data_IF_832961987344
#
_entry.id   IF_832961987344
#
_cell.length_a   1.000
_cell.length_b   1.000
_cell.length_c   1.000
_cell.angle_alpha   90.00
_cell.angle_beta   90.00
_cell.angle_gamma   90.00
#
_symmetry.space_group_name_H-M   'P 1'
#
loop_
_entity.id
_entity.type
_entity.pdbx_description
1 polymer ?
#
# COMPACT_ATOMS: atom_id res chain seq x y z
N UNK A 1 -1.24 -61.15 30.53
CA UNK A 1 -0.48 -60.00 29.42
C UNK A 1 -1.71 -59.13 28.79
N UNK A 2 -2.04 -58.14 28.86
CA UNK A 2 -2.69 -57.12 27.33
C UNK A 2 -2.07 -56.04 27.91
N UNK A 3 -1.43 -55.32 26.85
CA UNK A 3 -0.73 -54.33 26.75
C UNK A 3 -1.63 -53.13 25.65
N UNK A 4 -2.51 -52.52 26.04
CA UNK A 4 -3.62 -51.32 25.65
C UNK A 4 -2.39 -50.43 24.98
N UNK A 5 -2.58 -50.83 23.87
CA UNK A 5 -1.75 -49.38 22.87
C UNK A 5 -2.96 -47.68 22.96
N UNK A 6 -2.78 -47.01 23.50
CA UNK A 6 -3.32 -45.32 23.79
C UNK A 6 -2.92 -45.20 22.42
N UNK A 7 -2.94 -44.86 21.48
CA UNK A 7 -3.37 -43.93 20.21
C UNK A 7 -3.29 -42.63 20.57
N UNK A 8 -2.51 -41.57 21.19
CA UNK A 8 -2.78 -40.44 21.06
C UNK A 8 -2.94 -39.94 19.75
N UNK A 9 -4.24 -39.37 18.95
CA UNK A 9 -4.40 -38.69 17.91
C UNK A 9 -3.73 -37.15 18.25
N UNK A 10 -2.76 -36.72 17.59
CA UNK A 10 -2.58 -35.00 17.45
C UNK A 10 -3.77 -34.35 16.50
N UNK A 11 -4.44 -33.28 17.35
CA UNK A 11 -5.57 -32.83 16.52
C UNK A 11 -4.60 -31.52 15.65
N UNK A 12 -4.19 -31.56 14.76
CA UNK A 12 -2.83 -29.88 14.39
C UNK A 12 -4.61 -29.28 14.30
N UNK A 13 -4.31 -28.14 14.91
CA UNK A 13 -4.87 -27.01 14.86
C UNK A 13 -5.11 -26.01 13.62
N UNK A 14 -5.25 -26.19 12.83
CA UNK A 14 -5.04 -25.40 11.46
C UNK A 14 -5.21 -24.01 12.00
N UNK A 15 -4.22 -22.55 11.39
CA UNK A 15 -4.19 -21.50 12.14
C UNK A 15 -5.24 -20.95 11.57
N UNK A 16 -6.47 -20.36 12.04
CA UNK A 16 -7.36 -19.75 11.61
C UNK A 16 -7.14 -18.62 10.78
N UNK A 17 -8.30 -18.12 9.48
CA UNK A 17 -7.78 -17.17 8.71
C UNK A 17 -8.03 -16.14 9.12
N UNK A 18 -6.79 -15.13 8.92
CA UNK A 18 -6.84 -14.16 9.12
C UNK A 18 -8.17 -13.01 9.32
N UNK A 19 -8.64 -12.56 10.23
CA UNK A 19 -9.88 -11.26 10.05
C UNK A 19 -9.45 -10.56 8.71
N UNK A 20 -10.64 -9.56 8.48
CA UNK A 20 -10.38 -8.87 7.49
C UNK A 20 -9.25 -7.74 7.50
N UNK A 21 -9.65 -7.00 8.93
CA UNK A 21 -8.31 -6.29 9.21
C UNK A 21 -6.89 -6.87 9.34
N UNK A 22 -6.66 -7.91 10.46
CA UNK A 22 -5.41 -8.51 10.20
C UNK A 22 -4.92 -9.16 9.02
N UNK A 23 -5.59 -9.28 8.01
CA UNK A 23 -5.11 -9.53 6.11
C UNK A 23 -5.08 -8.20 5.66
N UNK A 24 -5.72 -6.93 6.30
CA UNK A 24 -5.65 -5.47 5.38
C UNK A 24 -4.57 -5.15 5.67
N UNK A 25 -3.88 -5.19 7.59
CA UNK A 25 -3.15 -4.60 7.60
C UNK A 25 -1.50 -5.18 7.78
N UNK A 26 -1.81 -6.69 7.32
CA UNK A 26 -0.35 -7.41 6.59
C UNK A 26 0.18 -7.26 4.82
N UNK A 27 -1.13 -6.76 4.50
CA UNK A 27 -1.13 -6.33 3.12
C UNK A 27 -0.33 -4.83 3.09
N UNK A 28 -0.76 -3.51 3.64
CA UNK A 28 -0.13 -2.63 3.95
C UNK A 28 1.14 -2.63 4.48
N UNK A 29 1.44 -3.86 5.37
CA UNK A 29 2.88 -3.84 6.02
C UNK A 29 3.84 -4.38 5.30
N UNK A 30 2.83 -5.22 4.30
CA UNK A 30 4.34 -5.60 2.69
C UNK A 30 4.66 -4.60 2.06
N UNK A 31 3.68 -3.68 1.65
CA UNK A 31 4.32 -2.37 1.41
C UNK A 31 5.39 -2.01 1.74
N UNK A 32 5.14 -1.22 3.16
CA UNK A 32 6.25 -0.30 3.80
C UNK A 32 7.46 -0.68 4.19
N UNK A 33 7.06 -2.23 4.82
CA UNK A 33 8.66 -3.05 5.80
C UNK A 33 9.52 -3.26 4.69
N UNK A 34 9.41 -3.88 3.50
CA UNK A 34 10.61 -3.72 2.58
C UNK A 34 10.97 -2.32 2.16
N UNK A 35 10.52 -1.46 1.96
CA UNK A 35 10.74 -0.09 1.62
C UNK A 35 11.68 0.32 2.75
N UNK A 36 11.02 0.52 4.38
CA UNK A 36 12.05 1.06 5.05
C UNK A 36 13.05 0.10 5.29
N UNK A 37 13.28 -0.93 5.08
CA UNK A 37 14.52 -1.54 5.40
C UNK A 37 14.99 -1.38 4.19
N UNK A 38 14.78 -1.00 2.89
CA UNK A 38 16.17 -0.74 1.72
C UNK A 38 16.75 0.65 1.94
N UNK A 39 15.82 1.56 2.38
CA UNK A 39 16.49 3.06 3.33
C UNK A 39 17.20 2.94 4.28
N UNK A 40 17.83 1.71 4.95
CA UNK A 40 18.36 1.60 5.75
C UNK A 40 19.84 1.15 5.48
N UNK A 41 19.76 0.79 4.42
CA UNK A 41 20.74 -0.14 3.53
C UNK A 41 21.73 0.70 3.15
N UNK A 42 20.86 1.51 2.00
CA UNK A 42 21.64 2.20 0.87
C UNK A 42 20.92 3.81 1.29
N UNK A 43 21.23 4.62 1.63
CA UNK A 43 21.12 5.73 1.95
C UNK A 43 21.58 6.36 -0.06
N UNK A 44 21.73 6.19 -0.80
CA UNK A 44 22.03 6.27 -1.96
C UNK A 44 21.40 5.53 -3.16
N UNK A 45 20.67 4.53 -2.82
CA UNK A 45 20.04 3.43 -3.83
C UNK A 45 18.49 4.34 -3.97
N UNK A 46 18.22 3.97 -5.23
CA UNK A 46 17.46 5.22 -6.03
C UNK A 46 16.30 5.09 -5.21
N UNK A 47 16.14 6.53 -4.92
CA UNK A 47 14.83 6.37 -3.86
C UNK A 47 13.28 6.35 -4.36
N UNK A 48 13.58 6.34 -6.07
CA UNK A 48 12.16 6.02 -7.12
C UNK A 48 11.63 5.25 -7.09
N UNK A 49 12.47 3.53 -6.70
CA UNK A 49 12.41 2.82 -6.97
C UNK A 49 11.43 1.72 -6.52
N UNK A 50 10.85 1.88 -5.10
CA UNK A 50 10.28 1.53 -4.52
C UNK A 50 9.03 0.64 -4.75
N UNK A 51 8.48 2.01 -5.83
CA UNK A 51 6.85 0.93 -6.46
C UNK A 51 6.92 1.64 -8.11
N UNK A 52 6.80 0.76 -8.49
CA UNK A 52 6.51 0.71 -10.03
C UNK A 52 5.00 1.75 -9.97
N UNK A 53 5.30 2.65 -10.48
CA UNK A 53 3.61 3.59 -10.79
C UNK A 53 3.10 2.99 -11.81
N UNK A 54 2.07 1.19 -11.40
CA UNK A 54 1.52 0.79 -12.33
C UNK A 54 1.74 -0.45 -11.91
N UNK A 55 1.91 -1.07 -10.58
CA UNK A 55 1.99 -2.16 -10.23
C UNK A 55 0.43 -2.48 -9.82
N UNK A 56 -0.06 -3.45 -11.01
CA UNK A 56 -1.35 -4.34 -10.36
C UNK A 56 -1.26 -5.24 -9.27
N UNK A 57 -0.20 -5.66 -8.29
CA UNK A 57 0.23 -5.67 -7.16
C UNK A 57 -0.29 -4.62 -6.05
N UNK A 58 -0.34 -3.65 -5.82
CA UNK A 58 -0.17 -2.65 -5.40
C UNK A 58 -1.52 -1.75 -5.76
N UNK A 59 -2.08 -1.59 -6.87
CA UNK A 59 -3.45 -0.65 -7.05
C UNK A 59 -4.35 -1.40 -7.73
N UNK A 60 -5.75 -0.91 -7.30
CA UNK A 60 -6.81 -1.66 -8.33
C UNK A 60 -6.61 -1.77 -9.59
N UNK A 61 -7.26 -2.03 -10.46
CA UNK A 61 -6.93 -1.90 -12.06
C UNK A 61 -7.46 -0.46 -12.73
N UNK A 62 -8.02 0.20 -12.08
CA UNK A 62 -8.47 1.52 -12.47
C UNK A 62 -7.58 2.78 -11.67
N UNK A 63 -6.90 2.67 -11.06
CA UNK A 63 -5.93 3.41 -9.84
C UNK A 63 -5.01 2.95 -10.84
N UNK A 64 -4.65 2.11 -11.16
CA UNK A 64 -2.78 1.58 -11.89
C UNK A 64 -3.11 2.39 -13.51
N UNK A 65 -4.62 2.38 -14.03
CA UNK A 65 -5.17 2.72 -15.61
C UNK A 65 -4.20 3.90 -15.35
N UNK A 66 -4.90 4.94 -14.80
CA UNK A 66 -5.01 5.73 -14.06
C UNK A 66 -2.91 6.50 -14.18
N UNK A 67 -2.57 5.95 -13.57
CA UNK A 67 -1.27 6.43 -13.24
C UNK A 67 -0.18 5.51 -14.03
N UNK A 68 -0.44 4.96 -15.61
CA UNK A 68 0.08 4.64 -16.25
C UNK A 68 -0.66 5.78 -17.18
N UNK A 69 -1.33 6.09 -17.21
CA UNK A 69 -1.73 6.93 -17.92
C UNK A 69 -1.04 8.50 -17.92
N UNK A 70 -0.80 8.94 -16.45
CA UNK A 70 -0.27 9.88 -16.05
C UNK A 70 1.23 9.96 -16.75
N UNK A 71 1.78 8.77 -16.35
CA UNK A 71 3.33 8.29 -16.70
C UNK A 71 3.81 8.25 -18.34
N UNK A 72 2.65 7.67 -19.12
CA UNK A 72 2.85 7.74 -20.68
C UNK A 72 2.68 9.01 -21.10
N UNK A 73 1.93 10.48 -20.29
CA UNK A 73 1.56 11.44 -21.03
C UNK A 73 3.16 12.48 -20.99
N UNK A 74 3.46 11.81 -19.49
CA UNK A 74 4.75 12.54 -19.12
C UNK A 74 5.95 12.92 -19.75
N UNK A 75 6.02 10.86 -20.51
CA UNK A 75 6.62 10.41 -21.21
C UNK A 75 7.00 11.16 -22.73
N UNK A 76 5.93 11.41 -23.21
CA UNK A 76 5.85 11.76 -24.15
C UNK A 76 5.60 13.35 -24.59
N UNK A 77 5.45 13.93 -23.23
CA UNK A 77 5.40 15.42 -23.55
C UNK A 77 6.73 15.99 -23.00
N UNK A 78 7.43 15.18 -22.25
CA UNK A 78 8.51 16.05 -21.21
C UNK A 78 8.68 16.40 -20.45
N UNK A 79 6.75 16.60 -19.67
CA UNK A 79 6.33 17.67 -18.51
C UNK A 79 6.47 16.83 -17.49
N UNK A 80 6.71 17.13 -16.31
CA UNK A 80 6.23 16.40 -14.75
C UNK A 80 4.67 16.00 -14.92
N UNK A 81 4.00 14.68 -15.08
CA UNK A 81 2.85 14.20 -14.56
C UNK A 81 2.34 14.83 -13.53
N UNK A 82 0.89 14.65 -13.30
CA UNK A 82 0.14 15.01 -12.28
C UNK A 82 1.01 14.27 -10.93
N UNK A 83 1.42 12.76 -11.41
CA UNK A 83 2.36 12.59 -9.79
C UNK A 83 3.84 12.78 -10.49
N UNK A 84 4.02 14.26 -9.58
CA UNK A 84 5.73 14.17 -9.22
C UNK A 84 5.88 13.85 -7.84
N UNK A 85 5.60 13.19 -7.12
CA UNK A 85 5.97 12.74 -5.83
C UNK A 85 5.29 11.27 -5.34
N UNK A 86 6.21 10.96 -4.74
CA UNK A 86 6.12 9.38 -3.59
C UNK A 86 4.74 9.12 -3.18
N UNK A 87 3.35 8.39 -4.35
CA UNK A 87 2.62 8.75 -3.54
C UNK A 87 2.09 7.88 -2.07
N UNK A 88 2.93 6.81 -1.66
CA UNK A 88 2.93 6.33 -0.16
C UNK A 88 3.56 6.92 0.97
N UNK A 89 3.76 7.82 0.89
CA UNK A 89 4.50 9.10 1.77
C UNK A 89 3.63 10.46 1.74
N UNK A 90 3.47 10.68 0.77
CA UNK A 90 2.90 11.84 0.11
C UNK A 90 4.05 12.90 -0.18
N UNK A 91 5.16 12.77 -0.38
CA UNK A 91 7.00 13.11 -0.21
C UNK A 91 7.34 13.32 -1.74
N UNK A 92 8.38 14.12 -1.23
CA UNK A 92 9.39 14.10 -2.46
C UNK A 92 10.66 13.58 -1.97
N UNK A 93 10.65 13.31 -0.68
CA UNK A 93 12.41 12.88 0.01
C UNK A 93 11.61 11.76 1.18
N UNK A 94 12.12 10.71 1.67
CA UNK A 94 11.54 9.52 2.03
C UNK A 94 12.92 9.39 3.54
N UNK A 95 13.83 10.81 3.33
CA UNK A 95 14.63 10.67 4.21
C UNK A 95 14.17 10.21 5.92
N UNK A 96 14.74 8.86 6.46
CA UNK A 96 14.18 8.99 7.91
C UNK A 96 12.68 8.83 8.33
N UNK A 97 12.32 8.15 6.35
CA UNK A 97 10.82 7.43 7.17
C UNK A 97 10.65 6.57 7.79
N UNK A 98 9.52 6.78 8.56
CA UNK A 98 8.86 5.28 9.25
C UNK A 98 7.69 5.21 9.44
N UNK A 99 6.64 4.65 10.01
CA UNK A 99 5.53 3.98 9.26
C UNK A 99 5.07 3.33 10.73
N UNK A 100 3.69 3.96 10.94
CA UNK A 100 2.55 2.55 11.85
C UNK A 100 1.35 2.63 11.20
N UNK A 101 0.73 1.35 11.33
CA UNK A 101 -0.69 1.10 10.18
C UNK A 101 -2.01 0.58 11.33
N UNK A 102 -2.90 1.08 11.26
CA UNK A 102 -3.96 0.97 11.87
C UNK A 102 -5.03 0.55 11.05
N UNK A 103 -6.04 -0.68 11.05
CA UNK A 103 -7.48 -0.53 10.46
C UNK A 103 -8.83 -0.29 10.77
N UNK A 104 -9.29 0.97 10.94
CA UNK A 104 -10.25 1.25 11.81
C UNK A 104 -11.52 0.82 11.28
N UNK A 105 -11.34 0.75 10.00
CA UNK A 105 -12.56 0.41 9.35
C UNK A 105 -12.15 -1.09 8.46
N UNK A 106 -13.20 -2.07 8.73
CA UNK A 106 -12.79 -3.43 7.73
C UNK A 106 -14.17 -4.84 7.58
N UNK A 107 -14.35 -4.74 6.30
CA UNK A 107 -15.18 -6.17 5.70
C UNK A 107 -14.50 -6.98 5.10
N UNK A 108 -14.61 -7.84 4.85
CA UNK A 108 -14.82 -8.88 3.71
C UNK A 108 -13.92 -8.33 2.29
N UNK A 109 -14.64 -7.37 1.81
CA UNK A 109 -14.24 -6.47 0.29
C UNK A 109 -13.13 -5.21 0.53
N UNK A 110 -13.69 -4.47 1.71
CA UNK A 110 -12.48 -3.23 1.50
C UNK A 110 -12.36 -3.09 3.07
N UNK A 111 -11.28 -2.20 3.50
CA UNK A 111 -10.83 -1.86 4.60
C UNK A 111 -10.75 -0.13 4.35
N UNK A 112 -10.10 0.43 4.93
CA UNK A 112 -9.53 1.94 5.50
C UNK A 112 -8.17 1.90 6.63
N UNK A 113 -7.22 1.66 5.71
CA UNK A 113 -6.12 1.84 6.53
C UNK A 113 -5.37 3.16 7.00
N UNK A 114 -5.20 3.97 8.47
CA UNK A 114 -4.43 5.34 8.52
C UNK A 114 -3.20 4.72 8.66
N UNK A 115 -2.28 5.20 8.03
CA UNK A 115 -1.01 5.26 7.99
C UNK A 115 -0.16 6.82 8.56
N UNK A 116 0.24 6.46 9.82
CA UNK A 116 0.95 7.41 10.37
C UNK A 116 2.13 7.34 9.71
N UNK A 117 3.08 8.54 9.75
CA UNK A 117 4.10 8.73 8.89
C UNK A 117 5.26 9.53 9.68
N UNK A 118 6.88 8.66 9.61
CA UNK A 118 7.29 9.90 10.19
C UNK A 118 8.60 10.18 9.53
N UNK A 119 8.76 11.37 9.57
CA UNK A 119 10.19 11.64 9.01
C UNK A 119 11.35 12.23 10.10
N UNK A 120 12.36 11.37 10.54
CA UNK A 120 13.14 12.45 11.58
C UNK A 120 12.56 11.67 13.16
N UNK A 121 11.60 10.95 12.84
CA UNK A 121 11.04 10.05 14.17
C UNK A 121 9.67 10.60 15.08
N UNK A 122 8.82 11.77 14.39
CA UNK A 122 7.76 12.30 14.71
C UNK A 122 6.70 11.73 13.55
N UNK A 123 6.06 11.17 14.42
CA UNK A 123 4.39 10.75 13.45
C UNK A 123 3.66 11.80 13.52
N UNK A 124 3.48 13.23 12.55
CA UNK A 124 3.21 14.28 12.12
C UNK A 124 2.37 14.02 10.81
N UNK A 125 2.31 13.16 9.75
CA UNK A 125 1.72 13.09 8.84
C UNK A 125 0.60 11.65 8.78
N UNK A 126 -0.75 11.96 8.31
CA UNK A 126 -1.15 10.58 8.39
C UNK A 126 -1.27 10.27 6.63
N UNK A 127 -1.42 9.44 6.20
CA UNK A 127 -2.08 9.01 4.59
C UNK A 127 -3.10 7.96 5.32
N UNK A 128 -4.17 8.42 4.51
CA UNK A 128 -5.43 7.41 4.00
C UNK A 128 -5.51 6.44 2.99
N UNK A 129 -5.30 4.99 3.40
CA UNK A 129 -5.82 3.99 2.19
C UNK A 129 -6.89 3.78 1.96
N UNK A 130 -7.74 3.67 1.10
CA UNK A 130 -8.24 3.02 0.66
C UNK A 130 -8.64 1.45 -0.14
N UNK A 131 -8.72 0.53 0.70
CA UNK A 131 -8.31 -0.91 0.16
C UNK A 131 -9.40 -1.36 -0.30
N UNK A 132 -9.93 -2.28 -1.31
CA UNK A 132 -10.24 -3.19 -1.74
C UNK A 132 -9.64 -4.83 -1.88
N UNK A 133 -10.55 -5.79 -1.83
CA UNK A 133 -10.03 -7.30 -1.84
C UNK A 133 -10.87 -7.66 -3.12
N UNK A 134 -9.64 -8.01 -3.81
CA UNK A 134 -9.78 -8.09 -5.41
C UNK A 134 -9.30 -9.87 -5.21
N UNK A 135 -9.70 -11.06 -6.22
CA UNK A 135 -9.41 -12.61 -6.05
C UNK A 135 -8.01 -12.82 -6.17
N UNK A 136 -6.99 -11.89 -6.55
CA UNK A 136 -5.56 -11.87 -5.82
C UNK A 136 -5.32 -11.29 -4.37
N UNK A 137 -6.34 -10.97 -3.71
CA UNK A 137 -5.71 -9.88 -2.72
C UNK A 137 -6.05 -8.58 -2.24
N UNK A 138 -5.58 -7.83 -1.02
CA UNK A 138 -5.95 -6.67 -1.12
C UNK A 138 -5.01 -5.63 -2.00
N UNK A 139 -5.81 -4.29 -2.12
CA UNK A 139 -5.20 -3.50 -3.43
C UNK A 139 -5.36 -2.32 -2.63
N UNK A 140 -4.50 -1.22 -2.99
CA UNK A 140 -5.31 0.28 -2.92
C UNK A 140 -6.38 0.69 -4.09
N UNK A 141 -7.71 1.15 -3.11
CA UNK A 141 -8.03 1.64 -4.62
C UNK A 141 -8.09 3.49 -4.40
N UNK A 142 -7.65 3.75 -3.39
CA UNK A 142 -7.07 5.23 -3.25
C UNK A 142 -6.62 5.81 -2.44
N UNK A 143 -5.75 7.09 -2.22
CA UNK A 143 -4.77 7.32 -1.16
C UNK A 143 -5.04 8.65 -1.18
N UNK A 144 -5.26 9.33 0.55
CA UNK A 144 -5.76 10.35 0.72
C UNK A 144 -4.84 10.90 1.67
N UNK A 145 -4.46 12.76 1.87
CA UNK A 145 -4.28 12.70 2.89
C UNK A 145 -4.89 14.53 3.23
N UNK A 146 -4.53 15.74 4.05
CA UNK A 146 -4.68 16.63 4.58
C UNK A 146 -5.06 17.69 3.09
N UNK A 147 -4.63 17.71 2.06
CA UNK A 147 -4.33 18.50 0.96
C UNK A 147 -4.71 17.85 -0.10
N UNK A 148 -4.53 16.41 -0.44
CA UNK A 148 -5.09 15.78 -1.44
C UNK A 148 -6.45 14.38 -0.77
N UNK A 149 -7.60 14.93 -1.16
CA UNK A 149 -8.60 14.35 -0.77
C UNK A 149 -8.79 13.10 -1.11
N UNK A 150 -8.56 12.87 -2.30
CA UNK A 150 -8.86 11.50 -3.43
C UNK A 150 -7.70 11.65 -4.31
N UNK A 151 -6.43 10.51 -4.59
CA UNK A 151 -6.13 10.41 -5.93
C UNK A 151 -6.14 10.35 -6.35
N UNK A 152 -7.24 9.63 -6.64
CA UNK A 152 -8.17 8.36 -7.71
C UNK A 152 -9.35 9.72 -8.55
N UNK A 153 -9.90 11.13 -7.51
CA UNK A 153 -10.33 12.00 -7.90
C UNK A 153 -9.38 12.69 -8.58
N UNK A 154 -8.54 13.17 -7.83
CA UNK A 154 -7.17 13.98 -8.83
C UNK A 154 -6.93 13.61 -10.23
N UNK A 155 -6.44 12.36 -10.20
CA UNK A 155 -5.90 11.62 -11.59
C UNK A 155 -7.33 11.63 -12.30
N UNK A 156 -8.21 11.58 -12.10
CA UNK A 156 -9.76 11.35 -13.18
C UNK A 156 -9.78 13.15 -13.62
N UNK A 157 -9.20 13.42 -12.79
CA UNK A 157 -9.67 15.51 -13.07
C UNK A 157 -8.50 15.47 -14.22
N UNK A 158 -7.57 15.94 -13.47
CA UNK A 158 -6.39 16.26 -14.24
C UNK A 158 -5.86 15.26 -15.58
N UNK A 159 -6.50 14.13 -15.56
CA UNK A 159 -5.93 13.59 -17.15
C UNK A 159 -7.54 13.45 -17.71
N UNK A 160 -8.61 14.20 -17.41
CA UNK A 160 -9.51 13.96 -18.02
C UNK A 160 -9.29 15.05 -19.61
N UNK A 161 -10.13 14.21 -21.08
CA UNK A 161 -9.66 14.53 -22.17
C UNK A 161 -8.04 14.88 -22.43
N UNK A 162 -7.22 14.09 -21.84
CA UNK A 162 -5.60 14.22 -22.37
C UNK A 162 -5.33 12.77 -22.84
N UNK A 163 -4.95 13.01 -23.76
CA UNK A 163 -4.59 11.49 -24.89
C UNK A 163 -2.67 11.57 -24.66
#
# INVERSE_FOLDING_TARGET
MKQALIALALIAAAPAPAGPAASAKAFVDSLYRPWIASLKRDSSADRTGYMPKDDESVYIPELSALLNKDQRISNRTGDVGVIDWVILCSCQDDGGLGYRVTIPVATAKTATAKVALSFGGKYDRTLTLKLMKLPAGWRIADVADTDMPSLLALLRKELRGKK
#
